data_IF_884310193377
#
_entry.id   IF_884310193377
#
_cell.length_a   1.000
_cell.length_b   1.000
_cell.length_c   1.000
_cell.angle_alpha   90.00
_cell.angle_beta   90.00
_cell.angle_gamma   90.00
#
_symmetry.space_group_name_H-M   'P 1'
#
loop_
_entity.id
_entity.type
_entity.pdbx_description
1 polymer ?
#
# COMPACT_ATOMS: atom_id res chain seq x y z
N UNK A 1 -19.38 1.19 -7.26
CA UNK A 1 -20.05 1.30 -6.04
C UNK A 1 -18.97 2.25 -5.20
N UNK A 2 -20.25 3.13 -5.00
CA UNK A 2 -19.32 4.52 -3.88
C UNK A 2 -18.77 3.82 -2.25
N UNK A 3 -18.02 3.93 -2.20
CA UNK A 3 -17.29 3.62 -0.86
C UNK A 3 -18.02 3.40 0.86
N UNK A 4 -19.49 3.93 0.35
CA UNK A 4 -20.30 4.37 1.25
C UNK A 4 -21.01 2.65 1.33
N UNK A 5 -20.94 1.96 0.27
CA UNK A 5 -22.21 0.56 0.44
C UNK A 5 -21.20 -0.36 1.06
N UNK A 6 -19.88 -0.41 0.44
CA UNK A 6 -18.67 -1.55 0.79
C UNK A 6 -18.21 -1.41 2.45
N UNK A 7 -18.53 0.24 2.53
CA UNK A 7 -18.23 -0.06 4.29
C UNK A 7 -19.45 -0.46 4.92
N UNK A 8 -20.79 -0.04 4.44
CA UNK A 8 -22.14 -0.61 5.07
C UNK A 8 -22.35 -1.74 4.95
N UNK A 9 -22.06 -2.47 4.08
CA UNK A 9 -21.90 -4.03 3.96
C UNK A 9 -21.02 -4.65 5.00
N UNK A 10 -19.81 -4.11 5.40
CA UNK A 10 -18.18 -4.46 6.17
C UNK A 10 -19.06 -4.52 7.83
N UNK A 11 -19.39 -3.18 8.26
CA UNK A 11 -20.31 -2.72 9.44
C UNK A 11 -21.39 -3.80 9.29
N UNK A 12 -22.58 -3.92 8.62
CA UNK A 12 -23.06 -4.56 8.92
C UNK A 12 -22.98 -6.71 8.97
N UNK A 13 -21.80 -6.90 9.23
CA UNK A 13 -20.94 -8.04 9.45
C UNK A 13 -20.66 -9.00 8.45
N UNK A 14 -21.02 -8.54 7.00
CA UNK A 14 -20.57 -9.22 6.05
C UNK A 14 -19.14 -9.58 6.13
N UNK A 15 -18.82 -10.69 6.50
CA UNK A 15 -17.22 -10.68 6.26
C UNK A 15 -16.53 -11.18 4.91
N UNK A 16 -17.38 -11.00 3.95
CA UNK A 16 -16.79 -11.46 2.80
C UNK A 16 -17.80 -10.79 1.34
N UNK A 17 -17.26 -9.75 0.64
CA UNK A 17 -17.52 -9.30 -0.73
C UNK A 17 -17.13 -9.98 -1.89
N UNK A 18 -17.73 -9.74 -2.64
CA UNK A 18 -16.50 -10.68 -4.01
C UNK A 18 -15.94 -9.86 -5.10
N UNK A 19 -15.15 -10.45 -5.93
CA UNK A 19 -13.90 -9.14 -6.23
C UNK A 19 -14.83 -8.48 -7.33
N UNK A 20 -15.85 -8.57 -7.89
CA UNK A 20 -16.64 -7.84 -8.86
C UNK A 20 -16.82 -5.87 -8.37
N UNK A 21 -17.14 -5.88 -7.22
CA UNK A 21 -17.32 -4.96 -6.24
C UNK A 21 -16.12 -4.11 -6.38
N UNK A 22 -15.26 -4.38 -6.30
CA UNK A 22 -14.02 -3.91 -5.30
C UNK A 22 -12.71 -3.79 -6.65
N UNK A 23 -13.31 -3.95 -8.24
CA UNK A 23 -12.07 -3.62 -8.59
C UNK A 23 -11.54 -1.70 -8.45
N UNK A 24 -12.66 -0.82 -8.03
CA UNK A 24 -11.67 0.58 -8.15
C UNK A 24 -11.33 0.74 -6.85
N UNK A 25 -11.23 -0.24 -5.76
CA UNK A 25 -10.63 0.21 -4.49
C UNK A 25 -9.22 -0.56 -4.30
N UNK A 26 -8.98 -1.45 -5.37
CA UNK A 26 -7.85 -2.38 -5.34
C UNK A 26 -6.76 -2.07 -5.91
N UNK A 27 -6.82 -1.22 -7.14
CA UNK A 27 -5.74 -0.32 -7.94
C UNK A 27 -4.50 0.51 -6.61
N UNK A 28 -4.76 0.34 -5.72
CA UNK A 28 -3.97 1.19 -4.89
C UNK A 28 -3.10 0.00 -3.74
N UNK A 29 -3.43 -1.07 -4.36
CA UNK A 29 -2.62 -2.16 -3.28
C UNK A 29 -1.03 -2.27 -3.35
N UNK A 30 -0.27 -1.77 -2.86
CA UNK A 30 1.21 -1.80 -3.22
C UNK A 30 1.94 -3.12 -3.26
N UNK A 31 1.30 -4.03 -2.37
CA UNK A 31 1.76 -4.98 -2.59
C UNK A 31 1.79 -5.50 -4.21
N UNK A 32 0.85 -5.29 -4.74
CA UNK A 32 1.11 -6.03 -6.33
C UNK A 32 2.03 -5.53 -6.72
N UNK A 33 2.92 -4.46 -6.65
CA UNK A 33 4.22 -4.21 -7.16
C UNK A 33 5.31 -4.87 -6.77
N UNK A 34 5.17 -5.28 -5.60
CA UNK A 34 6.33 -6.20 -5.32
C UNK A 34 6.48 -7.65 -5.94
N UNK A 35 7.93 -8.07 -6.07
CA UNK A 35 8.15 -9.33 -6.91
C UNK A 35 8.09 -10.74 -5.93
N UNK A 36 7.54 -11.81 -6.48
CA UNK A 36 7.74 -12.85 -6.01
C UNK A 36 5.70 -13.07 -4.50
N UNK A 37 5.18 -12.52 -5.58
CA UNK A 37 3.96 -12.61 -4.74
C UNK A 37 3.02 -13.75 -5.25
N UNK A 38 2.92 -14.63 -4.50
CA UNK A 38 1.68 -15.15 -4.46
C UNK A 38 0.45 -15.99 -3.29
N UNK A 39 0.90 -14.90 -1.88
CA UNK A 39 0.07 -15.44 -0.72
C UNK A 39 -0.93 -14.13 -0.58
N UNK A 40 -0.65 -13.94 0.78
CA UNK A 40 -2.03 -12.59 0.86
C UNK A 40 -1.65 -11.61 0.28
N UNK A 41 -2.78 -10.74 -0.43
CA UNK A 41 -2.37 -9.42 -0.60
C UNK A 41 -3.46 -8.70 0.94
N UNK A 42 -2.91 -6.86 0.91
CA UNK A 42 -4.33 -6.32 1.54
C UNK A 42 -3.88 -5.14 0.99
N UNK A 43 -5.24 -3.89 1.18
CA UNK A 43 -5.25 -2.48 1.39
C UNK A 43 -5.63 -2.06 2.30
N UNK A 44 -5.38 -0.89 2.32
CA UNK A 44 -5.90 0.14 3.93
C UNK A 44 -7.18 0.58 2.96
N UNK A 45 -8.58 0.40 4.10
CA UNK A 45 -9.37 1.31 3.86
C UNK A 45 -10.07 2.05 4.44
N UNK A 46 -10.09 2.11 6.45
CA UNK A 46 -10.29 2.86 7.03
C UNK A 46 -9.82 3.08 8.21
N UNK A 47 -9.38 4.38 9.33
CA UNK A 47 -9.20 4.70 9.93
C UNK A 47 -9.75 4.63 11.28
N UNK A 48 -10.03 4.09 12.40
CA UNK A 48 -11.21 4.07 13.71
C UNK A 48 -10.93 5.38 14.44
N UNK A 49 -11.66 6.01 14.66
CA UNK A 49 -11.75 7.65 15.43
C UNK A 49 -10.87 7.06 17.01
N UNK A 50 -11.47 5.79 17.31
CA UNK A 50 -11.78 5.06 18.80
C UNK A 50 -10.61 4.41 19.20
N UNK A 51 -10.00 3.89 17.86
CA UNK A 51 -8.95 3.10 18.04
C UNK A 51 -7.53 3.53 17.09
N UNK A 52 -6.91 4.03 17.50
CA UNK A 52 -5.57 5.01 16.66
C UNK A 52 -4.66 4.06 16.56
N UNK A 53 -4.97 2.92 16.68
CA UNK A 53 -3.50 1.97 16.43
C UNK A 53 -4.08 0.71 15.58
N UNK A 54 -5.50 0.87 15.06
CA UNK A 54 -6.02 -0.23 14.41
C UNK A 54 -6.95 0.64 13.06
N UNK A 55 -6.72 0.32 12.13
CA UNK A 55 -7.15 0.36 10.88
C UNK A 55 -8.11 -0.88 10.55
N UNK A 56 -9.26 -0.60 9.46
CA UNK A 56 -9.76 -1.53 8.97
C UNK A 56 -8.80 -1.74 7.33
N UNK A 57 -8.42 -3.13 6.99
CA UNK A 57 -7.90 -3.24 5.93
C UNK A 57 -9.12 -4.64 5.29
N UNK A 58 -8.79 -4.55 4.08
CA UNK A 58 -9.31 -5.47 2.95
C UNK A 58 -8.29 -6.83 2.79
N UNK A 59 -7.93 -7.35 3.06
CA UNK A 59 -7.27 -8.76 2.80
C UNK A 59 -7.92 -9.96 1.67
N UNK A 60 -6.77 -10.19 0.58
CA UNK A 60 -7.41 -11.15 -0.28
C UNK A 60 -6.39 -12.26 -0.55
N UNK A 61 -6.44 -13.01 -1.22
CA UNK A 61 -5.96 -14.37 -1.60
C UNK A 61 -6.08 -14.29 -3.08
N UNK A 62 -5.04 -14.82 -3.57
CA UNK A 62 -5.05 -14.97 -4.88
C UNK A 62 -6.24 -15.82 -5.73
N UNK A 63 -6.63 -16.74 -5.32
CA UNK A 63 -8.12 -17.06 -5.25
C UNK A 63 -9.66 -16.38 -5.08
N UNK A 64 -9.38 -15.16 -4.60
CA UNK A 64 -10.38 -14.35 -5.12
C UNK A 64 -11.37 -13.92 -3.41
N UNK A 65 -10.80 -14.72 -2.71
CA UNK A 65 -11.71 -14.44 -1.40
C UNK A 65 -11.23 -13.55 -0.44
N UNK A 66 -11.95 -12.63 -0.58
CA UNK A 66 -11.45 -11.41 0.50
C UNK A 66 -12.04 -11.22 2.09
N UNK A 67 -11.62 -10.76 2.53
CA UNK A 67 -11.81 -10.49 4.35
C UNK A 67 -11.49 -9.20 4.65
N UNK A 68 -12.35 -8.80 5.44
CA UNK A 68 -12.22 -7.26 5.63
C UNK A 68 -11.82 -7.64 7.54
N UNK A 69 -10.75 -7.10 7.99
CA UNK A 69 -9.83 -7.47 9.28
C UNK A 69 -9.32 -5.81 9.74
N UNK A 70 -9.50 -5.64 11.45
CA UNK A 70 -9.48 -4.11 11.81
C UNK A 70 -8.04 -4.95 12.70
N UNK A 71 -6.83 -4.73 11.73
CA UNK A 71 -5.93 -5.06 11.95
C UNK A 71 -4.52 -3.63 12.44
N UNK A 72 -3.61 -3.87 13.58
CA UNK A 72 -3.03 -3.03 14.11
C UNK A 72 -1.78 -2.11 12.76
N UNK A 73 -1.05 -1.42 12.99
CA UNK A 73 -0.35 -0.99 12.13
C UNK A 73 1.01 -1.38 12.47
N UNK A 74 1.71 -1.59 11.34
CA UNK A 74 3.06 -2.16 11.64
C UNK A 74 4.07 -0.89 12.51
N UNK A 75 4.64 -1.67 13.74
CA UNK A 75 5.06 -0.85 14.35
C UNK A 75 6.78 -0.04 14.21
N UNK A 76 7.02 -1.28 13.04
CA UNK A 76 8.50 -1.29 12.92
C UNK A 76 8.42 0.19 12.34
N UNK A 77 9.96 1.31 13.14
CA UNK A 77 10.45 2.36 12.52
C UNK A 77 11.40 2.48 11.70
N UNK A 78 11.59 3.15 10.48
CA UNK A 78 12.51 3.44 9.67
C UNK A 78 12.83 2.75 8.79
N UNK A 79 11.94 3.31 7.01
CA UNK A 79 13.04 3.65 5.95
C UNK A 79 14.03 4.15 6.12
N UNK A 80 14.87 4.59 5.42
CA UNK A 80 16.60 5.56 5.35
C UNK A 80 15.90 6.61 5.33
N UNK A 81 14.81 7.22 5.50
CA UNK A 81 14.45 8.53 5.36
C UNK A 81 13.42 8.46 7.10
N UNK A 82 13.39 8.02 7.56
CA UNK A 82 12.87 8.01 8.68
C UNK A 82 11.20 7.52 8.71
N UNK A 83 10.55 7.11 7.86
CA UNK A 83 9.20 7.14 7.41
C UNK A 83 9.07 5.52 8.15
N UNK A 84 7.18 5.62 8.70
CA UNK A 84 6.86 4.83 8.71
C UNK A 84 6.46 3.13 7.83
N UNK A 85 5.84 2.45 8.52
CA UNK A 85 5.70 1.41 7.50
C UNK A 85 4.19 1.84 7.48
N UNK A 86 3.66 1.68 6.18
CA UNK A 86 2.04 1.92 6.37
C UNK A 86 1.57 0.34 5.38
N UNK A 87 1.70 -0.39 6.31
CA UNK A 87 1.12 -1.78 6.29
C UNK A 87 0.65 -1.87 7.74
N UNK A 88 -0.26 -3.28 7.25
CA UNK A 88 -0.79 -3.68 8.99
C UNK A 88 0.64 -4.78 9.82
N UNK A 89 0.73 -4.64 10.74
CA UNK A 89 1.51 -5.71 11.61
C UNK A 89 1.27 -7.27 11.48
N UNK A 90 2.25 -7.70 10.67
CA UNK A 90 2.28 -9.29 10.60
C UNK A 90 2.70 -9.29 9.09
N UNK A 91 2.66 -8.32 8.43
CA UNK A 91 2.35 -8.17 7.05
C UNK A 91 3.19 -9.21 6.10
N UNK A 92 2.84 -9.97 5.01
CA UNK A 92 3.32 -11.26 4.41
C UNK A 92 4.32 -10.78 4.00
N UNK A 93 5.03 -9.26 3.53
CA UNK A 93 5.76 -8.84 3.33
C UNK A 93 7.03 -7.88 3.23
N UNK A 94 8.09 -7.24 2.90
CA UNK A 94 8.92 -6.64 3.43
C UNK A 94 8.14 -4.96 3.64
N UNK A 95 8.61 -4.25 4.43
CA UNK A 95 7.95 -3.12 4.77
C UNK A 95 7.71 -2.22 3.76
N UNK A 96 6.74 -1.09 3.64
CA UNK A 96 6.57 -0.27 2.60
C UNK A 96 7.26 0.46 1.73
N UNK A 97 8.41 0.60 2.38
CA UNK A 97 9.31 1.53 1.80
C UNK A 97 10.43 0.90 0.80
N UNK A 98 10.50 -0.92 1.01
CA UNK A 98 11.62 -1.80 0.35
C UNK A 98 10.17 -1.50 -1.26
N UNK A 99 8.99 -1.68 -1.37
CA UNK A 99 7.82 -1.89 -2.24
C UNK A 99 8.26 -0.73 -3.38
N UNK A 100 9.02 -0.81 -4.62
CA UNK A 100 8.95 -0.32 -5.80
C UNK A 100 8.09 -0.16 -6.58
N UNK A 101 7.23 0.75 -6.73
CA UNK A 101 6.24 1.14 -7.92
C UNK A 101 7.21 0.80 -9.15
N UNK A 102 6.79 -0.05 -10.25
CA UNK A 102 7.90 -0.06 -11.48
C UNK A 102 7.46 1.40 -12.49
N UNK A 103 5.95 1.70 -12.28
CA UNK A 103 6.06 3.16 -12.79
C UNK A 103 6.65 4.14 -12.26
N UNK A 104 6.48 4.69 -11.10
CA UNK A 104 7.46 5.70 -10.54
C UNK A 104 8.62 5.53 -10.26
N UNK A 105 9.08 4.44 -10.45
CA UNK A 105 10.53 4.17 -10.73
C UNK A 105 11.12 4.45 -12.12
N UNK A 106 10.63 3.75 -13.67
CA UNK A 106 10.30 4.19 -14.67
C UNK A 106 10.41 5.80 -14.54
N UNK A 107 9.72 6.44 -14.22
CA UNK A 107 9.12 8.07 -14.22
C UNK A 107 10.61 8.53 -13.89
N UNK A 108 11.07 7.92 -12.47
CA UNK A 108 12.45 8.81 -11.68
C UNK A 108 13.48 9.03 -12.59
N UNK A 109 13.89 7.10 -13.06
CA UNK A 109 14.55 7.00 -13.97
C UNK A 109 14.73 7.87 -15.11
N UNK A 110 13.72 8.80 -15.79
CA UNK A 110 13.58 9.69 -16.76
C UNK A 110 13.81 10.86 -16.57
N UNK A 111 13.32 11.33 -15.52
CA UNK A 111 13.80 12.28 -15.08
C UNK A 111 15.09 12.46 -14.69
N UNK A 112 15.65 11.50 -14.17
CA UNK A 112 17.16 11.72 -13.96
C UNK A 112 18.12 11.89 -15.01
N UNK A 113 17.77 10.79 -16.52
CA UNK A 113 18.29 11.09 -17.43
C UNK A 113 18.39 12.49 -17.96
N UNK A 114 17.18 12.94 -18.16
CA UNK A 114 16.76 14.58 -18.73
C UNK A 114 17.30 15.28 -17.90
N UNK A 115 17.84 15.18 -16.69
CA UNK A 115 18.26 16.27 -16.11
C UNK A 115 19.76 15.76 -15.46
N UNK A 116 20.44 14.97 -16.33
CA UNK A 116 21.42 14.70 -15.63
C UNK A 116 22.43 15.62 -15.95
N UNK A 117 22.79 16.54 -17.01
CA UNK A 117 23.99 17.47 -17.13
C UNK A 117 23.40 19.17 -16.08
N UNK A 118 22.06 19.25 -15.40
CA UNK A 118 21.66 19.75 -14.75
C UNK A 118 22.24 19.39 -13.25
N UNK A 119 22.44 17.82 -12.44
CA UNK A 119 23.11 17.52 -11.67
C UNK A 119 24.21 17.35 -11.40
N UNK A 120 24.67 17.38 -12.46
CA UNK A 120 26.03 17.04 -12.67
C UNK A 120 26.81 18.75 -12.27
N UNK A 121 26.16 19.71 -12.84
CA UNK A 121 26.50 21.15 -12.74
C UNK A 121 26.50 21.48 -11.05
N UNK A 122 24.95 21.01 -10.54
CA UNK A 122 24.78 21.58 -9.51
C UNK A 122 26.09 20.68 -8.23
N UNK A 123 26.54 19.29 -8.08
CA UNK A 123 27.40 18.74 -7.90
C UNK A 123 28.77 19.55 -7.45
N UNK A 124 29.13 19.95 -8.48
CA UNK A 124 29.82 20.78 -8.94
C UNK A 124 30.10 22.00 -8.16
N UNK A 125 29.14 23.03 -8.13
CA UNK A 125 28.63 24.02 -7.60
C UNK A 125 28.89 23.91 -5.86
N UNK A 126 28.53 22.58 -5.41
CA UNK A 126 28.40 22.44 -3.96
C UNK A 126 29.72 22.16 -3.07
N UNK A 127 31.02 22.34 -3.93
CA UNK A 127 32.43 22.23 -3.75
C UNK A 127 32.92 23.13 -3.77
#
# INVERSE_FOLDING_TARGET
MPFTELLLAVLAGQKRIFGEDLDAALDTARCELGLWHGDEHAAFVWEWEHKPSEALWACWTPDGAMRFESLRHCETEGGSDGDACTLYRGHAREHSWNVVDPATEAFRRRVLAENAGLLAWLARKRE
#
